data_IF_809444661482
#
_entry.id   IF_809444661482
#
_cell.length_a   1.000
_cell.length_b   1.000
_cell.length_c   1.000
_cell.angle_alpha   90.00
_cell.angle_beta   90.00
_cell.angle_gamma   90.00
#
_symmetry.space_group_name_H-M   'P 1'
#
loop_
_entity.id
_entity.type
_entity.pdbx_description
1 polymer ?
#
# COMPACT_ATOMS: atom_id res chain seq x y z
N UNK A 1 6.84 12.74 1.88
CA UNK A 1 5.90 11.90 3.05
C UNK A 1 6.40 10.71 3.43
N UNK A 2 6.40 10.26 4.57
CA UNK A 2 6.77 8.78 5.55
C UNK A 2 5.18 8.77 6.51
N UNK A 3 4.99 7.68 6.61
CA UNK A 3 3.57 7.41 6.92
C UNK A 3 4.01 6.11 7.45
N UNK A 4 3.84 5.43 9.02
CA UNK A 4 3.53 3.93 8.79
C UNK A 4 2.02 3.35 9.11
N UNK A 5 2.13 2.47 8.69
CA UNK A 5 0.90 1.79 8.33
C UNK A 5 1.11 0.14 8.45
N UNK A 6 0.22 -0.67 9.21
CA UNK A 6 0.03 -1.65 8.92
C UNK A 6 -0.07 -2.83 7.97
N UNK A 7 0.59 -3.74 7.96
CA UNK A 7 0.40 -4.78 6.79
C UNK A 7 -0.86 -5.52 6.64
N UNK A 8 -1.92 -5.66 6.18
CA UNK A 8 -3.44 -6.11 5.98
C UNK A 8 -3.05 -7.41 5.10
N UNK A 9 -2.97 -8.74 6.00
CA UNK A 9 -3.17 -9.80 5.44
C UNK A 9 -4.62 -10.35 5.70
N UNK A 10 -5.81 -10.51 5.19
CA UNK A 10 -6.75 -11.73 4.99
C UNK A 10 -5.64 -13.34 5.28
N UNK A 11 -6.93 -13.97 6.65
CA UNK A 11 -5.95 -15.38 6.35
C UNK A 11 -6.91 -16.37 5.39
N UNK A 12 -7.34 -16.04 4.43
CA UNK A 12 -7.87 -16.36 2.44
C UNK A 12 -6.72 -17.11 2.38
N UNK A 13 -6.29 -18.43 1.48
CA UNK A 13 -5.80 -18.78 0.42
C UNK A 13 -5.67 -18.10 -0.48
N UNK A 14 -4.76 -17.82 -1.12
CA UNK A 14 -4.60 -16.63 -2.31
C UNK A 14 -5.45 -15.04 -1.87
N UNK A 15 -5.04 -14.43 -0.86
CA UNK A 15 -5.40 -13.35 -0.20
C UNK A 15 -4.13 -12.54 -0.52
N UNK A 16 -4.61 -11.28 -1.34
CA UNK A 16 -3.49 -10.25 -1.64
C UNK A 16 -2.96 -9.50 -0.43
N UNK A 17 -1.57 -9.26 -0.26
CA UNK A 17 -1.45 -8.68 1.22
C UNK A 17 -1.71 -7.26 0.60
N UNK A 18 -2.16 -6.34 1.15
CA UNK A 18 -1.77 -4.96 1.30
C UNK A 18 -1.81 -3.75 2.11
N UNK A 19 -1.32 -2.68 2.35
CA UNK A 19 -1.03 -1.89 3.26
C UNK A 19 -2.24 -0.51 2.89
N UNK A 20 -3.45 -0.19 4.02
CA UNK A 20 -3.74 0.69 3.77
C UNK A 20 -3.59 2.32 3.99
N UNK A 21 -3.34 3.17 3.02
CA UNK A 21 -2.81 4.40 3.36
C UNK A 21 -3.68 5.33 4.17
N UNK A 22 -3.37 6.05 4.86
CA UNK A 22 -4.24 7.03 6.02
C UNK A 22 -4.79 7.99 4.95
N UNK A 23 -6.05 8.44 5.27
CA UNK A 23 -6.67 9.15 4.35
C UNK A 23 -5.67 10.87 3.94
N UNK A 24 -5.10 11.07 5.15
CA UNK A 24 -4.28 11.95 4.83
C UNK A 24 -3.41 12.54 4.05
N UNK A 25 -2.65 11.09 3.63
CA UNK A 25 -1.67 11.17 2.70
C UNK A 25 -2.18 10.99 1.22
N UNK A 26 -3.70 10.17 1.42
CA UNK A 26 -4.53 10.18 0.35
C UNK A 26 -4.81 11.42 -0.47
N UNK A 27 -5.21 12.09 0.38
CA UNK A 27 -5.92 13.44 -0.15
C UNK A 27 -4.55 14.60 -0.46
N UNK A 28 -3.49 14.45 0.53
CA UNK A 28 -1.92 15.32 -0.12
C UNK A 28 -1.55 14.60 -1.45
N UNK A 29 -1.79 13.36 -2.11
CA UNK A 29 -1.60 12.79 -3.36
C UNK A 29 -2.36 13.46 -3.97
N UNK A 30 -3.65 14.20 -3.68
CA UNK A 30 -4.85 14.66 -4.28
C UNK A 30 -5.35 13.61 -5.48
N UNK A 31 -4.99 12.52 -5.28
CA UNK A 31 -5.37 10.60 -6.50
C UNK A 31 -6.69 10.34 -6.17
N UNK A 32 -7.33 10.78 -7.69
CA UNK A 32 -8.65 10.17 -7.59
C UNK A 32 -8.04 8.41 -8.39
N UNK A 33 -7.37 7.91 -8.22
CA UNK A 33 -6.51 7.19 -9.42
C UNK A 33 -5.22 6.45 -8.88
N UNK A 34 -5.15 5.31 -10.08
CA UNK A 34 -4.14 4.26 -9.72
C UNK A 34 -2.81 5.55 -9.47
N UNK A 35 -1.67 5.39 -8.21
CA UNK A 35 -0.32 6.35 -8.29
C UNK A 35 0.81 5.35 -8.43
N UNK A 36 1.86 5.49 -9.08
CA UNK A 36 2.94 5.09 -9.29
C UNK A 36 3.15 5.36 -7.64
N UNK A 37 3.93 4.87 -6.87
CA UNK A 37 4.56 4.74 -6.11
C UNK A 37 6.08 4.29 -5.22
N UNK A 38 6.71 4.32 -4.92
CA UNK A 38 7.97 3.69 -4.31
C UNK A 38 7.50 3.68 -2.44
N UNK A 39 7.22 2.39 -2.18
CA UNK A 39 6.72 2.05 -0.72
C UNK A 39 8.24 1.43 -0.06
N UNK A 40 8.47 1.42 0.84
CA UNK A 40 9.33 0.67 2.01
C UNK A 40 8.72 -0.25 3.34
N UNK A 41 8.96 -1.65 2.77
CA UNK A 41 8.31 -2.14 4.08
C UNK A 41 9.34 -2.68 4.74
N UNK A 42 9.65 -2.67 6.19
CA UNK A 42 10.79 -3.56 6.99
C UNK A 42 11.89 -2.76 6.33
N UNK A 43 12.32 -1.77 5.80
CA UNK A 43 13.83 -1.54 5.09
C UNK A 43 13.44 -1.84 3.83
N UNK A 44 12.88 -2.99 2.64
CA UNK A 44 12.45 -3.14 1.78
C UNK A 44 12.07 -2.30 0.64
N UNK A 45 12.84 -1.03 0.15
CA UNK A 45 11.90 -0.18 -0.56
C UNK A 45 11.70 -0.97 -2.17
N UNK A 46 10.59 -0.78 -2.34
CA UNK A 46 10.01 -1.50 -3.79
C UNK A 46 8.83 -0.39 -4.51
N UNK A 47 8.95 -0.73 -6.18
CA UNK A 47 7.65 0.29 -6.86
C UNK A 47 6.57 -1.02 -6.97
N UNK A 48 5.69 0.27 -6.55
CA UNK A 48 4.49 -0.88 -6.71
C UNK A 48 3.55 0.50 -6.91
N UNK A 49 2.18 0.34 -6.72
CA UNK A 49 1.09 1.33 -6.47
C UNK A 49 0.14 1.45 -6.03
N UNK A 50 -0.45 2.76 -5.69
CA UNK A 50 -1.46 3.43 -4.88
C UNK A 50 -2.61 3.11 -5.25
N UNK A 51 -3.59 2.25 -5.14
CA UNK A 51 -4.94 1.79 -5.44
C UNK A 51 -5.72 2.45 -4.93
N UNK A 52 -6.93 3.37 -5.23
CA UNK A 52 -7.74 4.37 -4.53
C UNK A 52 -9.21 3.11 -4.65
N UNK A 53 -9.03 3.08 -2.88
CA UNK A 53 -10.58 2.28 -2.72
C UNK A 53 -11.49 2.73 -2.25
N UNK A 54 -11.74 4.24 -3.18
CA UNK A 54 -12.58 4.99 -3.08
C UNK A 54 -13.45 6.05 -1.99
N UNK A 55 -13.90 6.61 -1.44
CA UNK A 55 -13.85 7.39 -0.04
C UNK A 55 -12.98 7.81 0.58
N UNK A 56 -11.62 8.29 -0.47
CA UNK A 56 -10.63 9.18 0.35
C UNK A 56 -9.55 8.34 0.40
N UNK A 57 -9.64 6.91 0.66
CA UNK A 57 -8.37 5.92 0.77
C UNK A 57 -7.70 4.96 -0.41
N UNK A 58 -7.06 4.71 -0.09
CA UNK A 58 -5.98 3.93 -0.80
C UNK A 58 -5.38 2.98 -0.22
N UNK A 59 -5.37 1.76 -1.07
CA UNK A 59 -4.36 0.60 -0.75
C UNK A 59 -2.90 0.19 -1.33
N UNK A 60 -1.95 -0.06 -0.72
CA UNK A 60 -0.94 -0.76 -1.51
C UNK A 60 -0.70 -2.05 -1.85
N UNK A 61 -0.81 -2.50 -2.62
CA UNK A 61 -0.65 -3.98 -2.87
C UNK A 61 0.82 -4.05 -2.52
N UNK A 62 0.97 -5.14 -1.86
CA UNK A 62 2.73 -5.61 -1.58
C UNK A 62 2.51 -7.07 -2.10
N UNK A 63 3.58 -7.43 -2.75
CA UNK A 63 3.39 -8.65 -4.13
C UNK A 63 4.74 -9.16 -2.64
N UNK A 64 4.25 -11.16 -3.09
CA UNK A 64 4.71 -11.90 -1.96
C UNK A 64 6.31 -11.77 -1.54
N UNK A 65 6.99 -11.71 -3.24
CA UNK A 65 8.31 -11.43 -3.48
C UNK A 65 8.75 -10.30 -2.32
N UNK A 66 8.16 -8.95 -1.97
CA UNK A 66 8.70 -8.63 -0.99
C UNK A 66 8.26 -9.07 0.22
N UNK A 67 7.79 -9.61 0.18
CA UNK A 67 6.59 -9.83 1.70
C UNK A 67 8.07 -11.46 2.46
N UNK A 68 8.66 -11.83 1.55
CA UNK A 68 9.67 -13.10 1.61
C UNK A 68 10.52 -12.27 1.97
N UNK A 69 11.02 -11.22 1.41
CA UNK A 69 12.35 -10.01 1.67
C UNK A 69 12.22 -9.31 2.90
N UNK A 70 11.25 -9.28 3.73
CA UNK A 70 10.72 -7.83 4.56
C UNK A 70 10.65 -8.45 5.98
#
# INVERSE_FOLDING_TARGET
HRFTAQLTRPDMKGAWTFVPVPAAVSEEFGAKGRVPVTAAVNGVAFRTSMLAQGGGSHIIAVNKNIREQA
#
